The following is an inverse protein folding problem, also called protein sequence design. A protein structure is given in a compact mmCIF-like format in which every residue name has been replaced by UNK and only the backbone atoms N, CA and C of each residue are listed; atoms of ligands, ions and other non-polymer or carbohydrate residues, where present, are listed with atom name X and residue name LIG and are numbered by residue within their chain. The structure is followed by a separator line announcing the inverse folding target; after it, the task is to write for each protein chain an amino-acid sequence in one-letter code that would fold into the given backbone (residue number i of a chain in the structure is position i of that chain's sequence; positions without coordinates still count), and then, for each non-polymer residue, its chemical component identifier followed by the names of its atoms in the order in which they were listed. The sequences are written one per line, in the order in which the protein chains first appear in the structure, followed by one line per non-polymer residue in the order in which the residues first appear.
data_IF_229977571193
#
_entry.id   IF_229977571193
#
_cell.length_a   1.000
_cell.length_b   1.000
_cell.length_c   1.000
_cell.angle_alpha   90.00
_cell.angle_beta   90.00
_cell.angle_gamma   90.00
#
_symmetry.space_group_name_H-M   'P 1'
#
loop_
_entity.id
_entity.type
_entity.pdbx_description
1 polymer ?
#
# COMPACT_ATOMS: atom_id res chain seq x y z
N UNK A 1 -6.92 -16.53 2.10
CA UNK A 1 -7.04 -15.49 2.68
C UNK A 1 -5.94 -13.81 2.64
N UNK A 2 -5.74 -13.76 4.18
CA UNK A 2 -4.41 -13.04 4.84
C UNK A 2 -3.00 -13.46 3.38
N UNK A 3 -2.66 -14.51 3.03
CA UNK A 3 -1.19 -14.92 2.42
C UNK A 3 -1.40 -14.10 0.36
N UNK A 4 -2.59 -13.81 0.15
CA UNK A 4 -2.66 -12.70 -0.86
C UNK A 4 -2.48 -11.13 -0.62
N UNK A 5 -2.45 -10.67 1.01
CA UNK A 5 -2.76 -9.50 1.19
C UNK A 5 -0.90 -9.15 1.04
N UNK A 6 -0.29 -10.10 1.21
CA UNK A 6 1.09 -10.45 1.39
C UNK A 6 1.85 -10.43 0.50
N UNK A 7 1.16 -10.72 -0.94
CA UNK A 7 1.76 -11.94 -2.00
C UNK A 7 2.39 -10.80 -3.03
N UNK A 8 3.99 -10.65 -3.00
CA UNK A 8 4.57 -9.63 -3.26
C UNK A 8 4.19 -9.17 -5.07
N UNK A 9 3.30 -10.55 -5.65
CA UNK A 9 3.24 -10.22 -7.10
C UNK A 9 1.15 -10.46 -7.23
N UNK A 10 0.85 -10.13 -5.97
CA UNK A 10 -0.66 -10.30 -5.88
C UNK A 10 -1.37 -8.96 -6.60
N UNK A 11 -1.00 -8.40 -6.75
CA UNK A 11 -1.04 -6.46 -7.39
C UNK A 11 -0.51 -6.16 -8.18
N UNK A 12 -0.72 -5.86 -9.80
CA UNK A 12 -0.41 -4.75 -10.26
C UNK A 12 -0.48 -3.58 -10.24
N UNK A 13 0.88 -2.75 -9.82
CA UNK A 13 0.71 -1.51 -9.40
C UNK A 13 0.99 -0.41 -11.01
N UNK A 14 2.03 -1.18 -11.76
CA UNK A 14 2.19 -0.17 -13.04
C UNK A 14 2.17 -1.77 -14.16
N UNK A 15 0.43 -1.15 -14.60
CA UNK A 15 0.73 -1.74 -16.22
C UNK A 15 1.50 -1.90 -17.35
N UNK A 16 1.50 -3.03 -18.10
CA UNK A 16 2.84 -2.73 -19.23
C UNK A 16 2.42 -1.72 -20.21
N UNK A 17 2.79 -1.01 -19.97
CA UNK A 17 2.45 -0.32 -21.54
C UNK A 17 3.33 -0.37 -22.67
N UNK A 18 2.58 -0.76 -23.68
CA UNK A 18 3.21 -0.90 -24.96
C UNK A 18 4.56 -0.06 -25.75
N UNK A 19 5.42 -0.70 -25.63
CA UNK A 19 6.65 0.20 -25.96
C UNK A 19 6.95 0.16 -27.73
N UNK A 20 6.11 0.92 -28.08
CA UNK A 20 6.12 1.37 -29.45
C UNK A 20 6.54 2.55 -29.74
N UNK A 21 8.03 3.08 -30.97
CA UNK A 21 8.15 3.96 -31.46
C UNK A 21 7.64 4.35 -32.31
N UNK A 22 6.41 5.09 -33.10
CA UNK A 22 5.88 5.15 -34.19
C UNK A 22 5.11 3.66 -34.82
N UNK A 23 4.17 3.04 -33.94
CA UNK A 23 3.58 2.35 -34.20
C UNK A 23 4.67 0.72 -34.76
N UNK A 24 5.90 0.96 -34.14
CA UNK A 24 7.01 -0.07 -34.50
C UNK A 24 7.50 -0.37 -33.41
N UNK A 25 7.63 -1.96 -33.08
CA UNK A 25 7.92 -2.23 -32.19
C UNK A 25 9.43 -2.64 -31.97
N UNK A 26 10.27 -1.83 -31.36
CA UNK A 26 11.81 -2.32 -31.05
C UNK A 26 12.11 -3.23 -30.53
N UNK A 27 11.48 -4.00 -29.95
CA UNK A 27 12.24 -5.29 -29.40
C UNK A 27 12.04 -6.90 -30.70
N UNK A 28 13.24 -7.56 -30.69
CA UNK A 28 13.77 -8.37 -31.66
C UNK A 28 12.50 -9.40 -31.64
N UNK A 29 12.33 -10.04 -30.23
CA UNK A 29 10.94 -10.74 -30.16
C UNK A 29 9.72 -10.94 -30.56
N UNK A 30 8.98 -9.46 -31.09
CA UNK A 30 7.78 -9.70 -31.41
C UNK A 30 6.81 -8.80 -30.12
N UNK A 31 7.28 -9.02 -28.81
CA UNK A 31 6.52 -8.75 -27.72
C UNK A 31 6.68 -7.41 -27.05
N UNK A 32 6.03 -6.27 -27.76
CA UNK A 32 6.02 -4.97 -27.46
C UNK A 32 5.97 -4.76 -26.52
N UNK A 33 5.28 -5.25 -25.46
CA UNK A 33 5.22 -5.49 -23.88
C UNK A 33 6.15 -4.69 -22.95
N UNK A 34 5.73 -3.40 -22.26
CA UNK A 34 6.59 -3.22 -21.12
C UNK A 34 6.36 -4.19 -20.09
N UNK A 35 7.63 -4.17 -18.90
CA UNK A 35 7.36 -5.08 -17.73
C UNK A 35 6.36 -4.67 -17.23
N UNK A 36 5.42 -5.76 -16.76
CA UNK A 36 4.36 -5.15 -15.40
C UNK A 36 5.52 -4.76 -14.05
N UNK A 37 4.94 -4.16 -13.36
CA UNK A 37 5.47 -4.03 -11.74
C UNK A 37 4.39 -4.47 -10.85
N UNK A 38 4.77 -5.30 -10.04
CA UNK A 38 3.64 -6.02 -9.51
C UNK A 38 4.55 -5.99 -7.99
N UNK A 39 3.49 -5.43 -6.90
CA UNK A 39 3.72 -5.53 -5.78
C UNK A 39 2.23 -6.33 -4.69
N UNK A 40 2.65 -6.24 -3.26
CA UNK A 40 1.51 -6.56 -2.62
C UNK A 40 0.80 -5.43 -2.21
N UNK A 41 -0.85 -5.85 -2.17
CA UNK A 41 -1.41 -4.76 -1.70
C UNK A 41 -1.24 -4.58 0.39
N UNK A 42 -0.69 -5.25 0.91
CA UNK A 42 0.46 -4.55 1.78
C UNK A 42 1.18 -3.60 1.92
N UNK A 43 1.98 -3.47 0.61
CA UNK A 43 3.23 -2.13 0.69
C UNK A 43 2.79 -1.45 0.09
N UNK A 44 1.61 -1.46 -0.61
CA UNK A 44 1.05 -0.43 -1.28
C UNK A 44 0.45 0.37 -0.43
N UNK A 45 -0.64 -0.54 0.78
CA UNK A 45 -1.09 0.27 2.25
C UNK A 45 0.45 0.69 3.18
N UNK A 46 1.53 0.10 2.97
CA UNK A 46 2.34 1.17 3.65
C UNK A 46 2.97 2.12 3.27
N UNK A 47 3.14 2.07 2.01
CA UNK A 47 3.18 3.29 1.04
C UNK A 47 2.47 4.71 1.42
N UNK A 48 0.53 3.91 1.17
CA UNK A 48 -0.31 5.21 1.23
C UNK A 48 0.13 5.58 2.46
N UNK A 49 0.15 4.85 3.53
CA UNK A 49 -0.54 5.61 4.69
C UNK A 49 0.98 6.26 5.47
N UNK A 50 2.01 6.34 4.88
CA UNK A 50 3.51 6.65 4.84
C UNK A 50 3.10 8.06 4.51
N UNK A 51 2.47 8.11 3.19
CA UNK A 51 2.37 9.48 2.56
C UNK A 51 1.54 10.22 3.13
N UNK A 52 0.30 9.48 3.29
CA UNK A 52 -0.99 10.75 4.41
C UNK A 52 -0.38 10.67 5.27
N UNK A 53 0.36 9.88 6.42
CA UNK A 53 0.84 10.34 7.57
C UNK A 53 2.22 11.95 7.24
N UNK A 54 2.39 11.76 6.04
CA UNK A 54 3.78 13.04 5.73
C UNK A 54 2.78 14.03 5.03
N UNK A 55 1.47 13.99 4.66
CA UNK A 55 1.01 15.06 4.46
C UNK A 55 0.15 16.10 4.94
N UNK A 56 0.31 16.11 6.37
CA UNK A 56 -0.27 16.79 7.80
C UNK A 56 0.83 17.02 8.42
N UNK A 57 2.02 17.35 7.64
CA UNK A 57 3.44 18.04 8.05
C UNK A 57 2.60 19.70 8.04
N UNK A 58 3.42 20.20 9.02
CA UNK A 58 3.28 21.29 9.48
C UNK A 58 4.10 22.36 8.98
N UNK A 59 5.44 21.49 9.35
CA UNK A 59 6.95 21.72 9.04
C UNK A 59 7.68 20.69 8.33
N UNK A 60 8.08 21.45 6.79
CA UNK A 60 9.24 20.84 6.03
C UNK A 60 10.36 20.19 6.51
N UNK A 61 10.86 21.16 7.57
CA UNK A 61 12.16 21.15 7.97
C UNK A 61 12.41 20.09 8.88
N UNK A 62 11.33 19.46 10.02
CA UNK A 62 11.67 18.28 10.56
C UNK A 62 11.23 17.01 9.96
N UNK A 63 12.36 16.41 10.20
CA UNK A 63 12.30 14.91 9.67
C UNK A 63 11.05 13.98 9.89
N UNK A 64 10.29 13.11 8.88
CA UNK A 64 9.36 12.94 8.88
C UNK A 64 8.67 12.04 9.90
N UNK A 65 9.78 11.23 10.30
CA UNK A 65 9.91 10.17 11.32
C UNK A 65 9.41 10.63 12.68
N UNK A 66 9.28 12.06 12.76
CA UNK A 66 9.58 12.89 14.18
C UNK A 66 8.13 13.10 14.44
N UNK A 67 6.64 12.69 13.25
CA UNK A 67 5.85 13.35 13.22
C UNK A 67 5.04 11.97 14.19
N UNK A 68 3.62 12.12 14.82
CA UNK A 68 2.94 11.08 15.72
C UNK A 68 2.33 10.31 14.59
N UNK A 69 1.79 10.68 13.54
CA UNK A 69 1.34 10.21 12.79
C UNK A 69 1.95 8.95 12.24
N UNK A 70 3.48 9.30 11.48
CA UNK A 70 4.22 8.59 11.09
C UNK A 70 5.01 7.40 11.95
N UNK A 71 4.83 7.93 13.45
CA UNK A 71 5.38 6.98 13.94
C UNK A 71 3.93 5.50 14.62
N UNK A 72 3.00 6.30 14.47
CA UNK A 72 1.74 5.82 14.73
C UNK A 72 1.62 4.66 13.55
N UNK A 73 2.33 4.80 11.88
CA UNK A 73 2.12 4.07 11.08
C UNK A 73 3.39 3.00 11.26
N UNK A 74 4.96 3.29 11.54
CA UNK A 74 5.42 2.49 11.86
C UNK A 74 5.13 1.53 12.82
N UNK A 75 4.62 1.66 13.70
CA UNK A 75 4.05 0.81 14.53
C UNK A 75 3.23 -0.27 13.79
N UNK A 76 2.27 -0.16 13.73
CA UNK A 76 1.31 -0.80 12.72
C UNK A 76 2.31 -1.36 11.75
N UNK A 77 2.90 -0.94 11.20
CA UNK A 77 3.92 -1.71 10.18
C UNK A 77 4.64 -3.09 10.85
N UNK A 78 4.96 -2.87 11.96
CA UNK A 78 5.89 -3.68 12.68
C UNK A 78 5.50 -4.66 13.10
N UNK A 79 4.29 -5.23 13.53
CA UNK A 79 3.29 -5.83 13.99
C UNK A 79 2.64 -6.18 12.82
N UNK A 80 2.19 -5.48 11.73
CA UNK A 80 1.69 -6.20 10.53
C UNK A 80 3.08 -7.10 10.14
N UNK A 81 3.98 -6.80 9.94
CA UNK A 81 5.18 -7.39 9.29
C UNK A 81 5.71 -8.84 10.00
N UNK A 82 5.29 -9.01 11.47
CA UNK A 82 5.31 -9.94 12.48
C UNK A 82 4.29 -11.29 12.11
N UNK A 83 2.86 -10.28 11.74
CA UNK A 83 1.70 -11.25 10.99
C UNK A 83 2.49 -11.83 9.89
N UNK A 84 2.88 -11.13 8.70
CA UNK A 84 3.54 -11.35 7.65
C UNK A 84 4.48 -12.95 8.04
N UNK A 85 5.15 -12.81 8.78
CA UNK A 85 6.01 -13.94 9.34
C UNK A 85 5.75 -14.89 9.42
N UNK A 86 4.66 -14.77 10.43
CA UNK A 86 3.76 -15.61 10.90
C UNK A 86 2.94 -16.81 10.01
N UNK A 87 2.26 -15.40 8.90
CA UNK A 87 1.53 -16.63 8.12
C UNK A 87 2.16 -16.82 6.64
N UNK A 88 3.53 -17.07 6.56
CA UNK A 88 4.40 -17.77 6.02
C UNK A 88 4.73 -19.36 6.83
N UNK A 89 4.36 -19.28 8.40
CA UNK A 89 4.84 -20.62 8.56
C UNK A 89 3.88 -21.34 8.63
N UNK A 90 2.61 -21.16 7.81
CA UNK A 90 1.57 -21.78 7.54
C UNK A 90 1.01 -23.16 8.73
N UNK A 91 0.88 -22.27 10.21
CA UNK A 91 0.92 -22.59 11.34
C UNK A 91 -0.73 -22.79 11.17
N UNK A 92 -2.07 -24.00 11.55
CA UNK A 92 -3.08 -24.01 11.29
C UNK A 92 -4.21 -23.30 12.62
N UNK A 93 -3.10 -22.97 13.53
CA UNK A 93 -3.38 -22.49 14.81
C UNK A 93 -2.15 -21.23 15.46
N UNK A 94 -1.85 -20.27 14.48
CA UNK A 94 -0.90 -19.12 15.07
C UNK A 94 -1.88 -17.97 15.85
N UNK A 95 -1.63 -18.49 17.21
CA UNK A 95 -2.36 -17.31 18.09
C UNK A 95 -1.11 -16.24 18.44
N UNK A 96 0.29 -16.37 17.91
CA UNK A 96 1.47 -15.40 17.59
C UNK A 96 0.97 -14.50 16.83
N UNK A 97 0.10 -14.58 15.23
CA UNK A 97 -0.49 -13.74 14.76
C UNK A 97 -1.57 -12.79 15.14
N UNK A 98 -2.34 -13.39 15.85
CA UNK A 98 -4.02 -13.15 16.25
C UNK A 98 -3.37 -11.95 17.40
N UNK A 99 -2.32 -12.11 17.85
CA UNK A 99 -2.06 -11.05 19.37
C UNK A 99 -1.31 -10.28 18.37
N UNK A 100 -0.60 -10.46 17.68
CA UNK A 100 0.23 -9.02 16.27
C UNK A 100 -0.68 -8.63 15.31
N UNK A 101 -1.95 -9.33 14.96
CA UNK A 101 -2.85 -8.81 14.54
C UNK A 101 -4.21 -7.52 15.20
N UNK A 102 -3.96 -7.91 16.42
CA UNK A 102 -5.10 -7.41 17.08
C UNK A 102 -4.42 -6.17 17.90
N UNK A 103 -2.77 -6.00 18.20
CA UNK A 103 -2.01 -5.40 18.41
C UNK A 103 -1.70 -3.75 17.32
N UNK A 104 -1.84 -4.62 15.80
CA UNK A 104 -1.89 -4.07 14.24
C UNK A 104 -3.22 -2.95 14.62
N UNK A 105 -4.54 -3.36 14.80
CA UNK A 105 -5.13 -3.21 15.07
C UNK A 105 -5.97 -1.66 16.26
N UNK A 106 -4.77 -1.63 17.31
CA UNK A 106 -4.64 -0.82 18.34
C UNK A 106 -3.56 0.61 17.39
N UNK A 107 -3.04 0.15 17.23
CA UNK A 107 -2.05 0.89 16.38
C UNK A 107 -2.61 1.62 14.97
N UNK A 108 -3.54 1.12 14.37
CA UNK A 108 -4.22 1.67 13.35
C UNK A 108 -5.17 2.24 13.81
N UNK A 109 -6.21 2.03 14.84
CA UNK A 109 -6.94 3.37 15.58
C UNK A 109 -5.92 4.51 16.29
N UNK A 110 -4.90 4.59 16.77
CA UNK A 110 -3.96 5.44 17.09
C UNK A 110 -3.89 6.46 16.17
N UNK A 111 -3.38 5.67 14.89
CA UNK A 111 -2.96 6.31 13.68
C UNK A 111 -4.26 7.22 12.85
N UNK A 112 -4.93 7.09 13.47
CA UNK A 112 -6.69 7.50 12.28
C UNK A 112 -6.91 8.52 13.09
N UNK A 113 -7.10 8.20 13.93
CA UNK A 113 -6.68 9.69 15.39
C UNK A 113 -6.17 10.63 15.21
N UNK A 114 -5.10 10.33 13.93
CA UNK A 114 -3.96 11.53 13.90
C UNK A 114 -3.83 11.81 12.54
N UNK A 115 -4.95 11.35 11.69
CA UNK A 115 -4.68 11.88 10.40
C UNK A 115 -6.56 12.47 10.07
N UNK A 116 -6.82 13.09 9.61
CA UNK A 116 -7.99 13.62 9.06
C UNK A 116 -7.92 12.81 7.89
N UNK A 117 -9.23 12.16 7.76
CA UNK A 117 -9.63 11.30 6.41
C UNK A 117 -11.22 12.01 6.16
N UNK A 118 -11.74 12.02 4.67
CA UNK A 118 -13.00 12.59 4.72
C UNK A 118 -13.91 11.87 4.99
N UNK A 119 -15.27 12.52 5.38
CA UNK A 119 -16.12 11.47 5.80
C UNK A 119 -16.82 10.86 5.26
N UNK A 120 -17.01 9.82 5.88
CA UNK A 120 -17.27 8.45 5.23
C UNK A 120 -18.67 8.12 4.94
N UNK A 121 -19.57 9.42 5.24
CA UNK A 121 -21.08 9.13 4.79
C UNK A 121 -21.16 10.00 3.39
N UNK A 122 -19.77 10.13 2.77
CA UNK A 122 -19.58 10.81 1.30
C UNK A 122 -19.66 9.41 0.15
N UNK A 123 -20.58 10.07 -0.53
CA UNK A 123 -21.07 9.21 -1.99
C UNK A 123 -19.54 8.95 -3.14
N UNK A 124 -18.17 9.34 -2.57
CA UNK A 124 -16.91 9.07 -2.56
C UNK A 124 -16.21 7.44 -2.11
N UNK A 125 -16.84 7.29 -1.08
CA UNK A 125 -16.85 5.96 -0.98
C UNK A 125 -17.27 4.39 -1.80
N UNK A 126 -18.05 5.08 -2.63
CA UNK A 126 -19.03 4.19 -3.50
C UNK A 126 -18.56 3.39 -4.59
N UNK A 127 -17.63 4.11 -5.55
CA UNK A 127 -17.05 3.47 -6.01
C UNK A 127 -15.79 2.49 -5.88
N UNK A 128 -15.54 1.84 -6.72
CA UNK A 128 -14.51 0.53 -6.72
C UNK A 128 -12.95 1.42 -7.08
N UNK A 129 -12.39 1.56 -5.88
CA UNK A 129 -11.01 2.22 -5.86
C UNK A 129 -10.15 1.39 -7.05
N UNK A 130 -9.70 2.54 -7.76
CA UNK A 130 -8.59 2.05 -8.77
C UNK A 130 -7.57 1.39 -8.31
N UNK A 131 -6.62 0.27 -8.58
CA UNK A 131 -5.83 -0.19 -7.69
C UNK A 131 -4.38 -0.13 -8.41
N UNK A 132 -4.84 0.44 -9.54
CA UNK A 132 -3.72 0.93 -10.58
C UNK A 132 -2.93 1.91 -10.50
N UNK A 133 -1.38 2.21 -10.27
CA UNK A 133 -1.18 3.54 -10.29
C UNK A 133 -0.71 4.13 -11.91
N UNK A 134 -1.57 5.05 -12.17
CA UNK A 134 -1.29 6.23 -13.47
C UNK A 134 -2.34 5.54 -14.04
N UNK A 135 -3.75 5.17 -13.88
CA UNK A 135 -4.17 4.97 -15.12
C UNK A 135 -5.20 6.35 -15.76
N UNK A 136 -5.25 7.84 -14.61
CA UNK A 136 -5.43 8.88 -15.42
C UNK A 136 -4.28 9.60 -15.23
N UNK A 137 -4.58 10.65 -16.00
CA UNK A 137 -3.21 11.73 -15.89
C UNK A 137 -3.58 12.59 -14.71
N UNK A 138 -2.43 12.77 -13.66
CA UNK A 138 -2.61 13.61 -12.53
C UNK A 138 -4.04 14.88 -13.40
N UNK A 139 -4.64 14.98 -12.93
CA UNK A 139 -5.14 16.12 -12.98
C UNK A 139 -4.40 17.74 -13.16
N UNK A 140 -4.25 17.92 -14.33
CA UNK A 140 -3.09 19.15 -14.37
C UNK A 140 -3.98 20.74 -14.23
#
# INVERSE_FOLDING_TARGET
MIQRFFDPQGLVVVEAKRKDVNGQCTKKNGDCKGSEIRDSIYNDMKTSMYLLANAFRLNQTKAPDNLPSVRAAKKFFKEMDLVEKAAKKKRKNDRESVVHFAAALEALDTFLDLVELPPTDSNWYEQEFDRAVGSSARIT
#
